data_IF_967024224904
#
_entry.id   IF_967024224904
#
_cell.length_a   1.000
_cell.length_b   1.000
_cell.length_c   1.000
_cell.angle_alpha   90.00
_cell.angle_beta   90.00
_cell.angle_gamma   90.00
#
_symmetry.space_group_name_H-M   'P 1'
#
loop_
_entity.id
_entity.type
_entity.pdbx_description
1 polymer ?
#
# COMPACT_ATOMS: atom_id res chain seq x y z
N UNK A 1 -47.89 50.54 -52.65
CA UNK A 1 -45.98 50.26 -52.62
C UNK A 1 -46.04 50.07 -51.29
N UNK A 2 -45.63 48.88 -51.31
CA UNK A 2 -45.42 48.26 -49.72
C UNK A 2 -43.83 47.76 -49.52
N UNK A 3 -43.69 48.39 -48.25
CA UNK A 3 -42.50 48.87 -48.12
C UNK A 3 -41.93 47.55 -47.20
N UNK A 4 -41.10 47.00 -47.63
CA UNK A 4 -40.29 45.59 -47.38
C UNK A 4 -39.08 46.37 -46.36
N UNK A 5 -39.11 45.38 -45.09
CA UNK A 5 -37.90 45.65 -43.82
C UNK A 5 -36.78 44.94 -44.19
N UNK A 6 -35.82 45.68 -43.40
CA UNK A 6 -34.57 44.82 -43.47
C UNK A 6 -33.83 43.53 -43.08
N UNK A 7 -33.46 42.94 -43.74
CA UNK A 7 -32.86 41.38 -43.29
C UNK A 7 -31.96 41.21 -42.12
N UNK A 8 -32.54 40.52 -41.14
CA UNK A 8 -31.73 40.36 -40.04
C UNK A 8 -30.75 39.24 -40.48
N UNK A 9 -29.73 39.44 -40.29
CA UNK A 9 -28.14 38.48 -40.24
C UNK A 9 -28.63 37.51 -38.78
N UNK A 10 -29.12 36.27 -39.23
CA UNK A 10 -28.99 35.09 -38.22
C UNK A 10 -27.04 35.15 -37.95
N UNK A 11 -26.70 35.48 -36.93
CA UNK A 11 -25.36 34.80 -36.29
C UNK A 11 -25.93 33.65 -35.70
N UNK A 12 -26.22 32.78 -35.61
CA UNK A 12 -26.65 31.45 -34.89
C UNK A 12 -25.50 30.49 -35.16
N UNK A 13 -25.13 29.81 -33.95
CA UNK A 13 -24.58 28.45 -34.50
C UNK A 13 -25.43 27.30 -34.50
N UNK A 14 -24.79 26.42 -35.84
CA UNK A 14 -25.70 25.34 -36.80
C UNK A 14 -26.09 24.91 -35.85
N UNK A 15 -27.62 24.52 -35.74
CA UNK A 15 -28.90 23.47 -35.39
C UNK A 15 -28.39 22.35 -36.07
N UNK A 16 -27.70 21.33 -36.11
CA UNK A 16 -27.31 19.83 -36.81
C UNK A 16 -28.70 19.24 -36.52
N UNK A 17 -29.60 19.08 -37.68
CA UNK A 17 -30.86 17.95 -37.67
C UNK A 17 -30.61 16.54 -37.20
N UNK A 18 -31.08 15.84 -36.70
CA UNK A 18 -30.63 14.18 -36.38
C UNK A 18 -30.60 13.69 -37.45
N UNK A 19 -29.68 12.70 -37.50
CA UNK A 19 -30.18 11.41 -38.00
C UNK A 19 -28.99 11.02 -37.67
N UNK A 20 -27.94 10.09 -37.15
CA UNK A 20 -27.54 8.41 -37.70
C UNK A 20 -26.69 8.03 -36.19
N UNK A 21 -27.71 7.56 -35.39
CA UNK A 21 -27.15 6.60 -34.42
C UNK A 21 -25.99 5.57 -34.21
N UNK A 22 -24.61 6.60 -34.16
CA UNK A 22 -23.41 6.25 -34.02
C UNK A 22 -23.16 6.00 -32.07
N UNK A 23 -23.26 4.22 -32.13
CA UNK A 23 -22.85 4.19 -30.53
C UNK A 23 -21.95 4.52 -30.25
N UNK A 24 -21.05 5.31 -30.32
CA UNK A 24 -19.55 5.92 -29.82
C UNK A 24 -19.90 5.04 -28.49
N UNK A 25 -18.95 3.85 -28.75
CA UNK A 25 -18.50 2.98 -27.24
C UNK A 25 -18.03 4.20 -26.72
N UNK A 26 -18.04 5.05 -25.16
CA UNK A 26 -17.72 5.89 -25.01
C UNK A 26 -16.36 5.13 -24.27
N UNK A 27 -14.96 5.82 -24.96
CA UNK A 27 -13.77 5.18 -24.76
C UNK A 27 -13.63 5.30 -23.05
N UNK A 28 -13.21 4.48 -22.05
CA UNK A 28 -13.39 4.66 -20.29
C UNK A 28 -12.51 5.53 -20.58
N UNK A 29 -12.73 6.40 -19.46
CA UNK A 29 -11.69 7.71 -18.89
C UNK A 29 -10.79 7.70 -18.51
N UNK A 30 -9.91 8.17 -18.91
CA UNK A 30 -7.29 7.90 -18.42
C UNK A 30 -8.08 7.91 -17.33
N UNK A 31 -6.97 6.94 -16.60
CA UNK A 31 -6.98 6.37 -15.11
C UNK A 31 -6.07 7.24 -14.86
N UNK A 32 -5.68 8.49 -15.30
CA UNK A 32 -5.08 9.54 -14.80
C UNK A 32 -5.78 10.86 -14.07
N UNK A 33 -7.48 10.70 -14.49
CA UNK A 33 -8.54 11.86 -14.30
C UNK A 33 -8.81 11.09 -13.42
N UNK A 34 -9.70 9.90 -13.10
CA UNK A 34 -10.50 9.09 -11.89
C UNK A 34 -9.51 7.68 -11.74
N UNK A 35 -8.94 7.64 -11.10
CA UNK A 35 -8.57 6.02 -10.62
C UNK A 35 -9.27 5.55 -9.50
N UNK A 36 -9.74 4.59 -9.91
CA UNK A 36 -10.76 3.85 -8.82
C UNK A 36 -10.23 2.99 -8.09
N UNK A 37 -10.64 2.71 -6.74
CA UNK A 37 -10.22 1.82 -5.55
C UNK A 37 -10.69 1.00 -5.22
N UNK A 38 -10.95 -0.60 -4.98
CA UNK A 38 -11.65 -0.74 -4.40
C UNK A 38 -11.01 -1.46 -2.86
N UNK A 39 -12.43 -0.97 -2.05
CA UNK A 39 -12.03 -1.03 -0.31
C UNK A 39 -13.01 -1.89 0.05
N UNK A 40 -12.44 -2.68 1.04
CA UNK A 40 -13.44 -4.19 1.28
C UNK A 40 -13.40 -3.58 3.39
N UNK A 41 -14.36 -4.14 4.18
CA UNK A 41 -14.69 -3.87 5.27
C UNK A 41 -13.68 -4.47 5.93
N UNK A 42 -13.33 -4.25 7.29
CA UNK A 42 -11.98 -4.38 7.94
C UNK A 42 -11.99 -5.46 8.35
N UNK A 43 -13.87 -6.06 8.70
CA UNK A 43 -13.44 -7.64 9.23
C UNK A 43 -13.95 -8.36 8.32
N UNK A 44 -13.34 -7.98 6.85
CA UNK A 44 -12.99 -9.32 5.97
C UNK A 44 -11.40 -9.50 6.32
N UNK A 45 -10.40 -8.94 7.02
CA UNK A 45 -9.01 -9.16 7.13
C UNK A 45 -8.69 -9.44 8.44
N UNK A 46 -7.82 -10.82 8.33
CA UNK A 46 -7.93 -11.58 9.58
C UNK A 46 -6.11 -11.63 10.38
N UNK A 47 -6.33 -11.27 10.95
CA UNK A 47 -4.68 -10.99 11.33
C UNK A 47 -4.46 -12.13 12.44
N UNK A 48 -2.95 -12.97 11.98
CA UNK A 48 -2.47 -14.04 13.07
C UNK A 48 -1.22 -13.59 13.66
N UNK A 49 -0.74 -13.63 14.16
CA UNK A 49 0.74 -13.84 14.49
C UNK A 49 1.91 -14.54 13.97
N UNK A 50 3.09 -14.48 14.07
CA UNK A 50 4.11 -15.20 13.42
C UNK A 50 5.69 -14.56 14.53
N UNK A 51 7.10 -15.25 14.66
CA UNK A 51 7.80 -14.52 14.97
C UNK A 51 7.95 -13.22 14.78
N UNK A 52 8.66 -12.42 16.10
CA UNK A 52 9.08 -11.29 16.30
C UNK A 52 9.98 -11.25 15.11
N UNK A 53 9.56 -9.36 14.28
CA UNK A 53 10.88 -9.36 13.19
C UNK A 53 11.49 -7.77 13.91
N UNK A 54 12.72 -8.46 14.24
CA UNK A 54 13.56 -7.33 14.73
C UNK A 54 14.25 -6.12 13.60
N UNK A 55 14.38 -5.06 13.82
CA UNK A 55 15.03 -4.05 13.14
C UNK A 55 16.36 -4.57 12.47
N UNK A 56 16.80 -3.67 11.63
CA UNK A 56 18.07 -4.43 11.45
C UNK A 56 19.14 -3.06 12.46
N UNK A 57 18.79 -2.26 12.57
CA UNK A 57 19.52 -1.28 13.02
C UNK A 57 19.50 -1.08 14.52
N UNK A 58 19.94 -1.50 15.48
CA UNK A 58 20.02 -1.24 17.52
C UNK A 58 19.73 0.20 17.94
N UNK A 59 19.71 1.19 17.15
CA UNK A 59 19.92 2.58 17.52
C UNK A 59 19.79 3.76 16.41
N UNK A 60 19.13 4.84 16.09
CA UNK A 60 19.43 5.93 15.47
C UNK A 60 20.62 5.94 14.90
N UNK A 61 21.45 5.74 15.85
CA UNK A 61 22.96 6.13 15.65
C UNK A 61 23.57 5.17 14.49
N UNK A 62 23.23 4.22 14.86
CA UNK A 62 23.96 2.93 14.22
C UNK A 62 23.17 2.77 12.73
N UNK A 63 21.85 3.20 12.96
CA UNK A 63 21.10 3.60 11.35
C UNK A 63 21.94 4.17 10.26
N UNK A 64 22.05 6.18 11.23
CA UNK A 64 22.86 7.10 10.47
C UNK A 64 24.44 6.19 9.70
N UNK A 65 25.11 5.65 10.92
CA UNK A 65 26.52 4.59 10.39
C UNK A 65 26.35 4.30 9.25
N UNK A 66 25.29 3.57 9.60
CA UNK A 66 24.88 1.95 8.37
C UNK A 66 24.85 2.90 6.97
N UNK A 67 24.12 3.83 6.86
CA UNK A 67 23.51 4.94 6.14
C UNK A 67 24.81 5.62 5.20
N UNK A 68 25.51 5.75 6.11
CA UNK A 68 26.95 6.90 5.54
C UNK A 68 27.58 5.22 5.00
N UNK A 69 28.23 4.29 5.12
CA UNK A 69 28.61 3.12 4.62
C UNK A 69 28.46 2.45 3.74
N UNK A 70 26.97 2.32 3.57
CA UNK A 70 26.21 2.19 2.20
C UNK A 70 26.31 3.07 1.41
N UNK A 71 26.36 4.20 1.53
CA UNK A 71 26.39 5.46 0.59
C UNK A 71 27.77 5.77 -0.37
N UNK A 72 28.82 5.42 0.83
CA UNK A 72 29.80 5.13 -0.13
C UNK A 72 30.46 3.82 -0.57
N UNK A 73 29.31 3.17 -0.39
CA UNK A 73 29.54 1.78 -1.59
C UNK A 73 28.69 1.70 -2.89
N UNK A 74 27.29 1.89 -2.60
CA UNK A 74 25.99 1.66 -3.98
C UNK A 74 25.63 3.13 -3.93
N UNK A 75 25.98 4.15 -3.31
CA UNK A 75 25.24 5.38 -3.43
C UNK A 75 23.72 5.75 -2.65
N UNK A 76 22.67 5.99 -3.09
CA UNK A 76 21.39 6.58 -2.39
C UNK A 76 20.69 5.79 -2.20
N UNK A 77 20.21 5.46 -0.69
CA UNK A 77 19.18 4.45 -0.21
C UNK A 77 18.30 4.30 -0.94
N UNK A 78 17.72 3.29 -1.26
CA UNK A 78 16.71 3.03 -1.62
C UNK A 78 15.35 2.58 -1.04
N UNK A 79 14.42 3.43 -0.74
CA UNK A 79 13.04 2.30 0.28
C UNK A 79 12.16 2.66 -0.78
N UNK A 80 11.41 1.62 0.03
CA UNK A 80 9.70 1.95 -0.37
C UNK A 80 8.95 1.31 0.50
N UNK A 81 7.65 1.91 0.69
CA UNK A 81 6.81 1.60 1.21
C UNK A 81 5.03 1.13 0.63
N UNK A 82 4.48 0.53 1.62
CA UNK A 82 3.13 0.52 1.04
C UNK A 82 2.25 0.40 1.57
N UNK A 83 1.26 1.28 1.02
CA UNK A 83 -0.03 1.93 1.81
C UNK A 83 -1.21 0.98 1.37
N UNK A 84 -1.45 0.55 2.60
CA UNK A 84 -2.85 -0.42 2.54
C UNK A 84 -4.21 0.00 2.82
N UNK A 85 -5.10 -0.23 2.29
CA UNK A 85 -6.59 0.83 2.82
C UNK A 85 -7.62 0.01 2.93
N UNK A 86 -8.39 -0.19 4.10
CA UNK A 86 -9.84 -0.97 4.37
C UNK A 86 -10.40 0.45 4.14
N UNK A 87 -11.89 0.11 4.93
CA UNK A 87 -13.21 1.06 5.41
C UNK A 87 -13.74 -0.32 6.64
N UNK A 88 -14.32 1.16 7.42
CA UNK A 88 -15.22 0.82 9.02
C UNK A 88 -16.16 2.15 8.67
N UNK A 89 -17.44 1.82 8.63
CA UNK A 89 -18.44 2.31 8.64
C UNK A 89 -18.40 3.56 7.36
N UNK A 90 -17.40 3.25 6.44
CA UNK A 90 -17.46 3.99 4.44
C UNK A 90 -16.65 5.01 5.37
N UNK A 91 -15.47 4.82 6.20
CA UNK A 91 -14.35 5.98 6.38
C UNK A 91 -12.93 5.13 6.08
N UNK A 92 -11.95 5.59 5.15
CA UNK A 92 -10.97 4.45 4.74
C UNK A 92 -9.76 5.08 5.92
N UNK A 93 -9.37 3.97 6.03
CA UNK A 93 -8.39 3.27 7.13
C UNK A 93 -7.41 3.07 6.65
N UNK A 94 -6.21 3.27 6.88
CA UNK A 94 -4.85 3.22 7.02
C UNK A 94 -3.97 2.00 7.85
N UNK A 95 -3.77 0.75 7.35
CA UNK A 95 -3.24 0.45 7.98
C UNK A 95 -1.59 0.46 8.27
N UNK A 96 -1.55 0.39 9.70
CA UNK A 96 0.29 0.76 10.03
C UNK A 96 0.61 -0.23 11.38
N UNK A 97 1.72 -0.40 11.43
CA UNK A 97 2.66 -0.98 11.70
C UNK A 97 3.24 0.05 13.21
N UNK A 98 2.65 -0.55 14.43
CA UNK A 98 2.42 -0.06 15.85
C UNK A 98 3.78 -0.80 16.65
N UNK A 99 4.73 -0.09 17.04
CA UNK A 99 5.71 -0.57 17.62
C UNK A 99 5.72 -0.02 19.10
N UNK A 100 5.49 -0.38 20.43
CA UNK A 100 5.67 0.76 21.36
C UNK A 100 4.04 1.05 21.40
N UNK A 101 4.03 2.60 21.79
CA UNK A 101 2.73 2.80 22.15
C UNK A 101 2.69 4.93 20.99
N UNK A 102 3.66 4.95 20.85
CA UNK A 102 3.76 6.17 19.67
C UNK A 102 4.51 5.88 18.35
N UNK A 103 5.09 4.89 18.09
CA UNK A 103 5.90 4.36 16.80
C UNK A 103 4.96 3.90 16.08
N UNK A 104 5.01 4.57 14.69
CA UNK A 104 4.00 3.99 13.50
C UNK A 104 4.87 4.24 12.21
N UNK A 105 4.50 2.72 11.48
CA UNK A 105 5.55 2.59 10.43
C UNK A 105 4.12 2.21 8.89
N UNK A 106 4.49 2.35 7.99
CA UNK A 106 4.32 1.87 6.99
C UNK A 106 4.55 0.51 6.44
N UNK A 107 4.37 -0.49 6.21
CA UNK A 107 4.80 -1.88 5.70
C UNK A 107 5.99 -1.77 4.65
N UNK A 108 7.08 -2.22 4.35
CA UNK A 108 7.86 -1.93 3.58
C UNK A 108 9.26 -2.15 3.79
N UNK A 109 9.84 -1.13 2.99
CA UNK A 109 11.47 -1.02 3.87
C UNK A 109 12.83 -1.00 2.71
N UNK A 110 13.98 -1.76 2.56
CA UNK A 110 15.45 -1.09 1.96
C UNK A 110 15.24 -2.33 0.35
N UNK A 111 15.73 -1.52 -0.58
CA UNK A 111 15.49 -2.24 -1.80
C UNK A 111 17.23 -2.92 -1.90
N UNK A 112 17.22 -4.00 -2.78
CA UNK A 112 18.26 -4.10 -2.65
C UNK A 112 19.43 -3.58 -4.18
N UNK A 113 20.59 -3.60 -4.10
CA UNK A 113 21.18 -2.97 -5.11
C UNK A 113 20.50 -3.36 -6.61
N UNK A 114 20.09 -2.82 -7.63
CA UNK A 114 19.40 -2.78 -8.98
C UNK A 114 17.91 -3.45 -8.58
N UNK A 115 17.60 -3.83 -7.76
CA UNK A 115 16.38 -4.10 -7.49
C UNK A 115 15.38 -3.23 -7.81
N UNK A 116 14.36 -4.39 -8.82
CA UNK A 116 13.32 -3.46 -8.94
C UNK A 116 12.25 -2.62 -7.86
N UNK A 117 11.21 -1.85 -8.32
CA UNK A 117 10.67 -1.01 -6.87
C UNK A 117 9.34 -1.75 -6.65
N UNK A 118 8.83 -1.96 -7.13
CA UNK A 118 7.57 -2.99 -6.95
C UNK A 118 7.58 -4.16 -6.78
N UNK A 119 8.60 -5.12 -7.38
CA UNK A 119 9.04 -6.33 -6.97
C UNK A 119 9.67 -6.07 -5.57
N UNK A 120 10.83 -5.45 -5.47
CA UNK A 120 11.16 -5.36 -4.10
C UNK A 120 10.14 -5.24 -2.90
N UNK A 121 9.08 -4.33 -3.00
CA UNK A 121 8.10 -4.12 -2.19
C UNK A 121 7.25 -4.98 -2.04
N UNK A 122 6.77 -6.27 -3.42
CA UNK A 122 6.34 -7.10 -2.89
C UNK A 122 6.92 -8.31 -2.33
N UNK A 123 8.08 -8.53 -2.07
CA UNK A 123 8.97 -8.87 -1.61
C UNK A 123 9.26 -8.46 0.34
N UNK A 124 9.04 -7.45 0.34
CA UNK A 124 9.36 -6.42 1.66
C UNK A 124 7.56 -7.21 2.44
N UNK A 125 6.93 -6.69 1.66
CA UNK A 125 4.94 -6.71 2.13
C UNK A 125 5.62 -8.36 2.72
N UNK A 126 5.61 -9.22 1.62
CA UNK A 126 5.43 -10.31 2.07
C UNK A 126 6.62 -11.08 2.99
N UNK A 127 7.51 -10.59 2.99
CA UNK A 127 8.48 -10.94 4.20
C UNK A 127 7.69 -10.18 5.59
N UNK A 128 7.30 -8.70 5.59
CA UNK A 128 6.42 -8.13 6.62
C UNK A 128 5.34 -9.28 7.03
N UNK A 129 4.11 -10.02 6.31
CA UNK A 129 2.83 -10.52 6.64
C UNK A 129 2.66 -11.90 6.56
N UNK A 130 3.77 -12.66 5.31
CA UNK A 130 3.60 -14.26 5.47
C UNK A 130 3.85 -14.54 6.68
N UNK A 131 3.25 -15.91 6.62
CA UNK A 131 3.62 -16.63 8.40
C UNK A 131 4.77 -17.50 8.11
N UNK A 132 5.42 -17.39 8.68
CA UNK A 132 6.51 -18.66 9.21
C UNK A 132 5.91 -19.74 8.46
N UNK A 133 6.94 -20.61 8.17
CA UNK A 133 6.82 -21.79 7.38
C UNK A 133 7.16 -22.49 8.72
N UNK A 134 6.29 -22.70 9.84
CA UNK A 134 6.32 -23.37 10.95
C UNK A 134 5.58 -24.79 10.64
N UNK A 135 4.64 -24.78 9.48
CA UNK A 135 3.52 -26.03 9.55
C UNK A 135 4.93 -27.23 9.00
N UNK A 136 5.94 -27.11 8.91
CA UNK A 136 7.28 -28.24 8.87
C UNK A 136 7.26 -29.00 10.70
N UNK A 137 6.79 -28.31 11.62
CA UNK A 137 6.48 -28.80 12.70
C UNK A 137 5.72 -29.53 13.16
N UNK A 138 4.24 -28.92 12.56
CA UNK A 138 3.26 -30.49 12.28
C UNK A 138 3.49 -31.78 11.94
N UNK A 139 3.99 -31.39 10.58
CA UNK A 139 4.50 -33.15 10.09
C UNK A 139 5.04 -33.23 10.93
N UNK A 140 6.21 -32.50 11.95
CA UNK A 140 7.46 -33.55 12.02
C UNK A 140 6.53 -34.05 13.64
N UNK A 141 5.49 -33.55 14.46
CA UNK A 141 4.49 -33.95 15.32
C UNK A 141 3.77 -35.04 15.26
N UNK A 142 3.15 -35.08 14.11
CA UNK A 142 2.34 -36.41 13.48
C UNK A 142 3.21 -37.61 13.22
N UNK A 143 4.75 -37.53 12.95
CA UNK A 143 5.70 -38.39 12.89
C UNK A 143 6.48 -39.33 14.10
N UNK A 144 5.67 -38.48 15.44
CA UNK A 144 6.40 -39.02 16.82
C UNK A 144 5.12 -39.47 17.03
N UNK A 145 3.88 -39.51 16.85
CA UNK A 145 2.59 -40.36 17.53
C UNK A 145 2.16 -41.29 16.37
N UNK A 146 2.40 -42.70 17.20
CA UNK A 146 1.65 -44.01 16.31
C UNK A 146 -0.03 -43.79 17.40
N UNK A 147 -0.43 -42.74 16.99
CA UNK A 147 -2.13 -42.27 17.57
C UNK A 147 -2.72 -42.96 16.55
N UNK A 148 -3.41 -43.88 15.97
CA UNK A 148 -4.33 -44.38 15.40
C UNK A 148 -5.88 -43.56 15.57
N UNK A 149 -5.94 -42.66 15.65
CA UNK A 149 -7.64 -42.35 15.25
C UNK A 149 -8.23 -42.31 14.04
N UNK A 150 -8.87 -43.29 13.45
CA UNK A 150 -9.90 -43.67 12.32
C UNK A 150 -11.10 -43.08 12.93
N UNK A 151 -11.04 -41.42 12.48
CA UNK A 151 -12.60 -40.67 12.62
C UNK A 151 -12.82 -39.87 11.11
N UNK A 152 -13.77 -39.53 10.73
CA UNK A 152 -13.87 -38.73 9.31
C UNK A 152 -13.48 -37.85 9.40
N UNK A 153 -12.97 -37.11 10.40
CA UNK A 153 -12.52 -35.13 10.57
C UNK A 153 -11.10 -34.96 9.81
N UNK A 154 -10.49 -36.22 9.32
CA UNK A 154 -9.53 -36.12 8.86
C UNK A 154 -9.71 -34.94 7.17
N UNK A 155 -10.78 -35.70 6.59
CA UNK A 155 -11.57 -34.32 5.23
C UNK A 155 -12.12 -33.18 5.26
N UNK A 156 -12.48 -32.97 6.77
CA UNK A 156 -12.90 -31.19 7.21
C UNK A 156 -12.24 -30.71 7.69
N UNK A 157 -11.54 -31.11 8.19
CA UNK A 157 -9.67 -30.70 8.56
C UNK A 157 -8.68 -30.18 7.53
N UNK A 158 -8.94 -30.85 6.75
CA UNK A 158 -7.60 -31.15 5.76
C UNK A 158 -8.82 -30.04 4.57
N UNK A 159 -9.98 -29.70 4.42
CA UNK A 159 -10.88 -29.02 3.58
C UNK A 159 -10.49 -27.03 4.34
N UNK A 160 -10.88 -27.08 5.77
CA UNK A 160 -9.84 -25.97 6.86
C UNK A 160 -8.55 -25.94 6.92
N UNK A 161 -7.24 -26.44 6.53
CA UNK A 161 -6.11 -26.27 7.01
C UNK A 161 -5.15 -26.65 5.70
N UNK A 162 -5.96 -27.09 4.83
CA UNK A 162 -4.92 -27.46 3.75
C UNK A 162 -5.16 -26.87 1.99
N UNK A 163 -5.65 -26.18 1.84
CA UNK A 163 -6.02 -25.24 0.59
C UNK A 163 -5.27 -24.22 0.42
N UNK A 164 -4.27 -23.29 1.58
CA UNK A 164 -3.12 -22.67 1.65
C UNK A 164 -2.14 -23.28 1.85
N UNK A 165 -1.32 -24.17 1.26
CA UNK A 165 0.29 -24.70 1.27
C UNK A 165 0.26 -23.22 0.46
N UNK A 166 1.04 -21.80 0.68
CA UNK A 166 1.69 -21.05 -0.26
C UNK A 166 1.52 -20.18 -1.21
N UNK A 167 0.52 -19.58 -1.05
CA UNK A 167 -0.63 -18.84 -1.98
C UNK A 167 -0.11 -17.77 -1.41
N UNK A 168 1.27 -17.36 -2.60
CA UNK A 168 1.64 -16.34 -2.49
C UNK A 168 0.40 -14.87 -2.53
N UNK A 169 0.24 -14.35 -1.43
CA UNK A 169 -0.24 -13.23 -1.41
C UNK A 169 -0.23 -12.30 -2.53
N UNK A 170 -0.93 -12.60 -3.93
CA UNK A 170 -0.65 -11.43 -4.87
C UNK A 170 -0.72 -9.89 -4.74
N UNK A 171 0.12 -9.23 -4.75
CA UNK A 171 0.35 -8.00 -4.19
C UNK A 171 0.08 -7.30 -5.44
N UNK A 172 -0.87 -6.51 -5.03
CA UNK A 172 -1.33 -5.92 -6.78
C UNK A 172 -1.40 -4.31 -6.81
N UNK A 173 0.02 -3.65 -7.12
CA UNK A 173 0.76 -2.45 -7.00
C UNK A 173 1.18 -2.01 -7.73
N UNK A 174 0.05 -0.84 -8.21
CA UNK A 174 -0.18 -0.08 -9.56
C UNK A 174 -0.25 1.26 -9.04
N UNK A 175 -0.13 2.26 -8.13
CA UNK A 175 -0.24 3.34 -8.06
C UNK A 175 0.75 3.91 -7.32
N UNK A 176 1.70 4.74 -7.97
CA UNK A 176 2.49 5.58 -6.81
C UNK A 176 2.16 6.94 -6.39
N UNK A 177 2.23 6.79 -4.92
CA UNK A 177 1.48 7.98 -4.42
C UNK A 177 2.28 8.96 -4.29
N UNK A 178 3.43 9.00 -3.75
CA UNK A 178 4.40 9.89 -3.45
C UNK A 178 6.03 9.69 -3.73
N UNK A 179 6.89 11.10 -2.95
CA UNK A 179 8.24 10.57 -3.35
C UNK A 179 8.95 11.21 -2.06
N UNK A 180 9.62 11.14 -1.56
CA UNK A 180 10.25 11.47 -0.11
C UNK A 180 12.13 11.22 -0.54
N UNK A 181 13.25 12.78 -0.41
CA UNK A 181 14.24 12.37 -0.30
C UNK A 181 14.85 13.31 1.20
N UNK A 182 15.57 12.81 1.72
CA UNK A 182 16.45 13.00 2.63
C UNK A 182 17.62 13.40 2.03
N UNK A 183 17.73 14.79 2.91
CA UNK A 183 19.33 15.57 2.00
C UNK A 183 20.76 14.59 2.43
N UNK A 184 20.30 14.89 4.05
CA UNK A 184 21.61 14.73 4.91
C UNK A 184 21.33 13.04 5.76
N UNK A 185 22.47 12.82 6.18
CA UNK A 185 22.70 11.42 7.04
C UNK A 185 22.40 12.07 8.66
N UNK A 186 20.69 12.92 8.50
CA UNK A 186 19.94 13.41 9.32
C UNK A 186 18.67 13.13 9.14
N UNK A 187 17.58 13.27 10.38
CA UNK A 187 15.99 12.91 10.50
C UNK A 187 15.35 14.02 9.29
N UNK A 188 15.36 14.55 9.08
CA UNK A 188 14.33 15.36 7.80
C UNK A 188 14.15 14.77 6.64
N UNK A 189 13.15 14.64 6.56
CA UNK A 189 13.00 14.05 4.94
C UNK A 189 11.72 15.33 3.53
N UNK A 190 11.79 14.96 2.93
CA UNK A 190 11.03 16.38 2.78
C UNK A 190 10.60 15.69 1.04
N UNK A 191 9.45 16.58 0.84
CA UNK A 191 8.55 15.50 -0.27
C UNK A 191 9.34 16.56 -1.73
N UNK A 192 10.04 17.00 -2.14
CA UNK A 192 10.66 17.45 -3.54
C UNK A 192 12.37 17.51 -2.93
N UNK A 193 13.34 17.62 -3.92
CA UNK A 193 14.72 17.47 -3.64
C UNK A 193 15.03 19.03 -3.57
N UNK A 194 15.75 18.62 -1.69
CA UNK A 194 15.96 20.83 -2.10
C UNK A 194 17.14 21.52 -2.82
N UNK A 195 16.75 22.50 -3.01
CA UNK A 195 17.16 23.58 -3.19
C UNK A 195 19.14 23.05 -3.20
N UNK A 196 20.01 22.83 -4.60
CA UNK A 196 21.82 22.75 -4.49
C UNK A 196 22.20 21.47 -4.07
N UNK A 197 20.90 20.34 -3.58
CA UNK A 197 21.28 19.19 -2.74
C UNK A 197 21.19 18.47 -4.70
N UNK A 198 22.57 17.94 -4.90
CA UNK A 198 22.65 17.17 -6.38
C UNK A 198 22.55 15.29 -5.77
N UNK A 199 23.20 15.27 -4.69
CA UNK A 199 23.62 14.08 -3.87
C UNK A 199 22.45 13.47 -2.74
N UNK A 200 21.13 13.20 -2.52
CA UNK A 200 20.70 13.00 -1.63
C UNK A 200 20.60 11.55 -1.03
N UNK A 201 20.50 11.09 0.46
CA UNK A 201 21.06 10.01 0.78
C UNK A 201 20.17 8.77 0.47
N UNK A 202 18.73 9.43 0.93
CA UNK A 202 17.72 8.33 1.20
C UNK A 202 16.87 8.92 -0.18
N UNK A 203 15.64 7.77 -0.98
CA UNK A 203 14.70 8.20 -1.40
C UNK A 203 13.72 7.21 -1.11
N UNK A 204 12.94 7.32 -0.65
CA UNK A 204 11.75 6.89 -0.16
C UNK A 204 9.99 6.83 -1.26
N UNK A 205 10.24 5.96 -1.76
CA UNK A 205 8.67 5.92 -2.81
C UNK A 205 7.29 4.89 -1.70
N UNK A 206 6.69 5.58 -2.16
CA UNK A 206 5.35 5.58 -1.62
C UNK A 206 4.06 4.44 -2.59
N UNK A 207 3.71 3.36 -2.33
CA UNK A 207 3.30 2.73 -3.35
C UNK A 207 1.59 2.35 -2.68
N UNK A 208 0.21 2.43 -3.11
CA UNK A 208 -0.73 1.65 -2.83
C UNK A 208 -0.89 0.45 -3.32
N UNK A 209 -1.17 -0.60 -2.62
CA UNK A 209 -0.97 -1.22 -2.35
C UNK A 209 -2.47 -2.23 -2.34
N UNK A 210 -3.28 -2.55 -3.60
CA UNK A 210 -4.69 -2.48 -3.74
C UNK A 210 -5.04 -4.13 -3.25
N UNK A 211 -5.89 -4.18 -2.06
CA UNK A 211 -5.96 -5.58 -1.33
C UNK A 211 -7.07 -6.45 -1.87
N UNK A 212 -6.91 -7.36 -1.99
CA UNK A 212 -8.40 -8.43 -2.28
C UNK A 212 -9.18 -8.44 -1.17
N UNK A 213 -10.70 -8.77 -1.52
CA UNK A 213 -11.73 -8.92 -0.75
C UNK A 213 -11.78 -9.40 0.86
N UNK A 214 -10.77 -10.72 0.41
CA UNK A 214 -10.62 -11.35 1.91
C UNK A 214 -8.49 -11.59 1.95
N UNK A 215 -8.36 -11.22 2.59
CA UNK A 215 -6.83 -11.54 3.27
C UNK A 215 -6.65 -12.32 4.75
N UNK A 216 -5.96 -12.57 4.82
CA UNK A 216 -4.80 -12.97 6.45
C UNK A 216 -3.33 -12.71 5.96
N UNK A 217 -3.44 -11.88 7.63
CA UNK A 217 -1.70 -11.13 7.96
C UNK A 217 -1.26 -11.69 8.41
N UNK A 218 -0.10 -12.26 8.94
CA UNK A 218 0.34 -12.87 10.08
C UNK A 218 1.88 -11.75 10.01
N UNK A 219 1.46 -10.94 11.34
CA UNK A 219 1.63 -9.85 11.85
C UNK A 219 2.63 -10.27 12.91
N UNK A 220 3.94 -9.56 13.17
CA UNK A 220 5.07 -9.90 14.04
C UNK A 220 4.55 -9.86 15.47
N UNK A 221 4.99 -10.85 16.24
CA UNK A 221 4.67 -10.36 17.47
C UNK A 221 4.77 -9.17 18.25
N UNK A 222 5.53 -8.82 18.02
CA UNK A 222 6.51 -7.33 18.64
C UNK A 222 5.93 -5.82 17.68
N UNK A 223 4.84 -6.63 16.74
CA UNK A 223 4.08 -5.32 16.09
C UNK A 223 2.61 -5.80 16.46
N UNK A 224 1.94 -4.22 16.63
CA UNK A 224 0.69 -4.23 16.39
C UNK A 224 0.37 -3.67 15.08
N UNK A 225 -0.98 -4.64 14.32
CA UNK A 225 -1.14 -4.05 13.13
C UNK A 225 -2.36 -3.10 13.41
N UNK A 226 -2.76 -1.88 13.34
CA UNK A 226 -3.63 -1.00 13.37
C UNK A 226 -4.22 -0.57 12.36
N UNK A 227 -5.65 -0.05 12.06
CA UNK A 227 -6.25 0.67 11.21
C UNK A 227 -6.53 2.17 11.62
N UNK A 228 -5.61 2.95 11.05
CA UNK A 228 -5.84 4.40 11.77
C UNK A 228 -6.63 4.64 10.45
N UNK A 229 -7.98 5.61 11.23
CA UNK A 229 -8.90 6.53 10.11
C UNK A 229 -8.44 7.26 9.25
N UNK A 230 -8.27 7.96 8.50
CA UNK A 230 -7.46 9.53 7.84
C UNK A 230 -7.73 10.65 8.81
N UNK A 231 -8.72 10.68 9.36
CA UNK A 231 -9.08 12.43 10.07
C UNK A 231 -7.88 12.40 11.20
N UNK A 232 -7.69 11.27 11.70
CA UNK A 232 -6.88 10.84 12.91
C UNK A 232 -5.14 11.09 12.04
N UNK A 233 -4.56 11.21 11.07
CA UNK A 233 -3.52 10.83 10.37
C UNK A 233 -3.31 12.62 10.24
N UNK A 234 -4.58 13.09 9.47
CA UNK A 234 -4.49 14.51 8.88
C UNK A 234 -4.05 15.39 10.18
N UNK A 235 -3.06 16.30 9.57
CA UNK A 235 -2.02 17.19 10.25
C UNK A 235 -1.42 16.51 11.28
N UNK A 236 -1.33 15.74 11.58
CA UNK A 236 -1.04 15.26 12.96
C UNK A 236 0.63 14.21 12.85
N UNK A 237 1.37 15.30 12.46
CA UNK A 237 2.81 15.10 12.60
C UNK A 237 3.86 14.68 13.32
N UNK A 238 3.56 15.42 14.91
CA UNK A 238 3.98 15.24 16.02
C UNK A 238 3.38 13.86 16.42
N UNK A 239 2.34 12.99 16.06
CA UNK A 239 2.22 11.39 16.41
C UNK A 239 2.39 10.83 15.69
N UNK A 240 2.06 11.00 14.13
CA UNK A 240 2.59 10.21 12.82
C UNK A 240 3.48 10.16 11.83
N UNK A 241 4.41 11.48 12.62
CA UNK A 241 5.46 11.99 11.29
C UNK A 241 4.78 12.65 10.07
N UNK A 242 6.13 13.49 9.19
CA UNK A 242 5.38 14.18 8.33
C UNK A 242 5.12 13.07 7.08
N UNK A 243 5.64 12.24 6.61
CA UNK A 243 4.75 11.23 6.07
C UNK A 243 3.55 10.48 6.10
N UNK A 244 3.21 9.43 7.19
CA UNK A 244 1.84 9.20 7.36
C UNK A 244 1.01 10.11 7.25
N UNK A 245 1.20 11.70 8.27
CA UNK A 245 0.15 12.40 8.01
C UNK A 245 -0.04 13.38 7.10
N UNK A 246 0.55 13.17 6.03
CA UNK A 246 0.28 13.75 4.43
C UNK A 246 -0.59 12.52 3.83
N UNK A 247 -0.64 11.25 4.21
CA UNK A 247 -1.48 10.54 3.66
C UNK A 247 -2.99 10.75 3.02
N UNK A 248 -3.53 11.76 4.04
CA UNK A 248 -5.30 12.19 3.73
C UNK A 248 -4.90 12.94 2.49
N UNK A 249 -4.19 14.25 2.07
CA UNK A 249 -4.34 15.00 1.35
C UNK A 249 -3.94 14.11 -0.18
N UNK A 250 -2.65 12.94 0.16
CA UNK A 250 -1.92 12.57 -1.32
C UNK A 250 -3.15 10.91 -1.63
N UNK A 251 -4.07 10.82 -0.60
CA UNK A 251 -4.97 9.63 -1.04
C UNK A 251 -6.54 10.33 -1.88
N UNK A 252 -6.40 11.81 -1.50
CA UNK A 252 -8.07 12.70 -1.63
C UNK A 252 -8.39 12.12 -3.55
N UNK A 253 -6.80 12.16 -3.98
CA UNK A 253 -7.27 11.76 -5.37
C UNK A 253 -7.89 10.85 -6.01
N UNK A 254 -8.08 9.59 -5.09
CA UNK A 254 -8.63 8.31 -5.35
C UNK A 254 -9.98 8.52 -5.60
N UNK A 255 -11.25 7.71 -6.46
CA UNK A 255 -11.88 7.36 -6.15
C UNK A 255 -12.82 6.23 -5.31
N UNK A 256 -12.67 6.38 -4.37
CA UNK A 256 -12.88 4.85 -3.34
C UNK A 256 -14.36 4.22 -3.38
N UNK A 257 -14.17 2.91 -3.92
CA UNK A 257 -15.69 2.13 -3.48
C UNK A 257 -15.50 1.19 -2.35
N UNK A 258 -16.97 1.71 -1.63
CA UNK A 258 -16.48 1.14 -0.32
C UNK A 258 -17.79 -0.29 -0.38
N UNK A 259 -16.80 -1.37 -0.70
CA UNK A 259 -17.98 -2.41 -1.02
C UNK A 259 -18.15 -3.08 0.54
#
# INVERSE_FOLDING_TARGET
MSVVPPNRSQTGWPRGVNQFGNKYIQQTKPLTLERTINLYPLTNYTFGTKEPLYEKDSSVAARFQRMREEFDKIGMRRTVEGVLIVHEHRLPHVLLLQLGTTFFKLPGGELNPGEDEVEGLKRLMTEVFKKSNQEMVIKRCFSKCNFILETPDKHYLSQILGRQDGVLQDWVIDDCIGNWWRPNFEPPQYPYIPAHITKPKEHKKLFLVQLQEKALFAVPKNYKLVAAPLFELYDNAPGYGPIISSLPQLLSRFNFIYN
#
